data_IF_765973926461
#
_entry.id   IF_765973926461
#
_cell.length_a   1.000
_cell.length_b   1.000
_cell.length_c   1.000
_cell.angle_alpha   90.00
_cell.angle_beta   90.00
_cell.angle_gamma   90.00
#
_symmetry.space_group_name_H-M   'P 1'
#
loop_
_entity.id
_entity.type
_entity.pdbx_description
1 polymer ?
#
# COMPACT_ATOMS: atom_id res chain seq x y z
N UNK A 1 24.29 -9.17 13.84
CA UNK A 1 22.92 -8.39 12.56
C UNK A 1 21.40 -9.28 12.45
N UNK A 2 20.43 -8.38 12.13
CA UNK A 2 18.89 -9.34 11.75
C UNK A 2 19.07 -9.95 10.76
N UNK A 3 18.56 -10.85 10.62
CA UNK A 3 18.50 -12.02 8.97
C UNK A 3 17.79 -10.99 7.79
N UNK A 4 17.00 -10.68 8.37
CA UNK A 4 15.79 -9.97 7.29
C UNK A 4 15.92 -8.34 7.67
N UNK A 5 16.99 -7.70 8.29
CA UNK A 5 17.22 -5.98 8.39
C UNK A 5 18.63 -5.36 7.51
N UNK A 6 18.14 -5.13 6.64
CA UNK A 6 19.18 -4.60 5.91
C UNK A 6 19.34 -3.08 6.07
N UNK A 7 19.84 -2.20 7.13
CA UNK A 7 19.78 -0.87 7.13
C UNK A 7 21.18 0.26 6.86
N UNK A 8 21.07 0.99 6.48
CA UNK A 8 22.26 1.73 6.14
C UNK A 8 22.24 2.93 6.76
N UNK A 9 23.23 3.64 6.74
CA UNK A 9 23.54 5.22 7.29
C UNK A 9 24.18 5.72 5.74
N UNK A 10 23.29 6.60 5.48
CA UNK A 10 23.39 7.74 4.34
C UNK A 10 22.09 7.79 3.08
N UNK A 11 22.10 8.22 1.92
CA UNK A 11 21.54 8.50 1.27
C UNK A 11 20.94 7.43 0.38
N UNK A 12 19.26 7.10 0.44
CA UNK A 12 18.90 5.95 0.06
C UNK A 12 19.20 6.02 -1.40
N UNK A 13 19.79 6.94 -2.61
CA UNK A 13 19.98 6.79 -3.88
C UNK A 13 21.54 6.27 -3.79
N UNK A 14 22.40 5.90 -2.89
CA UNK A 14 23.13 5.44 -3.39
C UNK A 14 23.06 3.83 -2.64
N UNK A 15 22.21 3.39 -2.47
CA UNK A 15 22.09 2.10 -1.97
C UNK A 15 20.79 1.20 -2.74
N UNK A 16 20.15 2.11 -3.74
CA UNK A 16 18.61 1.41 -4.35
C UNK A 16 19.06 0.40 -5.00
N UNK A 17 19.94 0.56 -5.67
CA UNK A 17 20.68 -0.61 -7.13
C UNK A 17 20.81 -1.95 -6.27
N UNK A 18 20.94 -2.01 -4.92
CA UNK A 18 21.40 -3.00 -4.08
C UNK A 18 20.13 -3.47 -3.26
N UNK A 19 19.43 -3.55 -3.27
CA UNK A 19 18.04 -3.15 -3.07
C UNK A 19 17.51 -4.35 -3.57
N UNK A 20 16.58 -5.44 -2.98
CA UNK A 20 15.39 -6.44 -3.46
C UNK A 20 14.27 -5.79 -3.99
N UNK A 21 13.94 -6.13 -5.10
CA UNK A 21 12.46 -5.18 -5.48
C UNK A 21 11.71 -5.55 -4.95
N UNK A 22 11.30 -4.53 -4.50
CA UNK A 22 10.08 -4.39 -3.24
C UNK A 22 8.60 -4.55 -3.64
N UNK A 23 8.04 -5.59 -2.58
CA UNK A 23 6.43 -5.27 -2.42
C UNK A 23 5.18 -4.18 -2.32
N UNK A 24 6.26 -3.39 -1.26
CA UNK A 24 5.81 -1.69 -0.49
C UNK A 24 6.94 -1.03 -0.58
N UNK A 25 6.83 0.19 -0.79
CA UNK A 25 7.52 1.01 0.31
C UNK A 25 6.98 1.90 1.00
N UNK A 26 7.31 2.50 1.62
CA UNK A 26 6.78 3.32 3.07
C UNK A 26 7.42 4.79 2.81
N UNK A 27 7.21 5.56 2.37
CA UNK A 27 8.17 6.99 2.20
C UNK A 27 7.37 7.94 2.97
N UNK A 28 8.48 8.67 3.99
CA UNK A 28 8.07 9.87 4.68
C UNK A 28 9.24 10.39 5.07
N UNK A 29 9.35 11.07 3.46
CA UNK A 29 11.08 11.97 3.27
C UNK A 29 10.51 13.27 4.05
N UNK A 30 11.45 14.23 2.98
CA UNK A 30 10.80 15.70 2.77
C UNK A 30 9.49 16.16 3.09
N UNK A 31 8.87 16.82 3.72
CA UNK A 31 7.79 17.68 3.97
C UNK A 31 7.43 19.19 3.25
N UNK A 32 8.66 19.55 3.63
CA UNK A 32 8.83 21.03 3.16
C UNK A 32 7.73 22.08 4.24
N UNK A 33 8.22 21.63 5.22
CA UNK A 33 7.65 23.20 6.35
C UNK A 33 8.76 23.26 6.95
N UNK A 34 9.96 23.10 6.90
CA UNK A 34 10.69 23.63 7.95
C UNK A 34 10.99 23.00 8.91
N UNK A 35 10.00 21.54 9.59
CA UNK A 35 9.91 21.01 10.61
C UNK A 35 11.00 20.01 11.52
N UNK A 36 12.16 19.95 10.89
CA UNK A 36 13.07 18.99 11.24
C UNK A 36 14.34 19.30 10.77
N UNK A 37 15.82 19.01 11.43
CA UNK A 37 16.35 19.13 10.60
C UNK A 37 17.17 18.64 9.34
N UNK A 38 17.37 19.19 8.23
CA UNK A 38 17.09 18.64 6.81
C UNK A 38 16.09 18.52 5.81
N UNK A 39 14.81 19.27 6.70
CA UNK A 39 13.86 19.00 5.90
C UNK A 39 13.46 20.51 4.93
N UNK A 40 13.28 20.42 3.42
CA UNK A 40 12.96 21.68 2.93
C UNK A 40 12.08 22.69 3.74
N UNK A 41 12.97 24.26 2.98
CA UNK A 41 12.36 25.10 4.01
C UNK A 41 10.43 25.71 3.41
N UNK A 42 10.13 25.02 2.10
CA UNK A 42 9.02 25.53 1.85
C UNK A 42 8.62 23.96 0.72
N UNK A 43 7.20 23.60 0.33
CA UNK A 43 6.62 23.06 -0.20
C UNK A 43 7.08 22.74 -1.75
N UNK A 44 7.41 24.25 -2.34
CA UNK A 44 7.49 24.40 -3.70
C UNK A 44 8.78 23.52 -4.40
N UNK A 45 9.79 23.00 -3.57
CA UNK A 45 10.79 22.46 -4.05
C UNK A 45 10.63 20.70 -3.94
N UNK A 46 9.26 20.26 -3.31
CA UNK A 46 9.37 19.02 -2.96
C UNK A 46 9.21 17.94 -4.03
N UNK A 47 8.61 18.46 -5.48
CA UNK A 47 8.45 17.93 -6.36
C UNK A 47 10.06 17.73 -7.10
N UNK A 48 10.74 18.32 -7.09
CA UNK A 48 12.14 18.35 -7.71
C UNK A 48 13.13 17.48 -6.47
N UNK A 49 12.81 17.70 -5.58
CA UNK A 49 13.47 16.33 -4.14
C UNK A 49 13.29 14.84 -4.60
N UNK A 50 11.92 15.09 -4.72
CA UNK A 50 11.50 13.45 -5.06
C UNK A 50 11.61 12.85 -6.31
N UNK A 51 11.75 13.57 -7.18
CA UNK A 51 11.57 13.38 -8.53
C UNK A 51 12.66 12.00 -8.57
N UNK A 52 14.18 12.52 -8.35
CA UNK A 52 15.51 11.56 -8.53
C UNK A 52 14.74 10.07 -7.47
N UNK A 53 14.33 10.47 -6.36
CA UNK A 53 13.49 9.48 -5.95
C UNK A 53 12.72 8.50 -6.41
N UNK A 54 11.57 8.92 -7.32
CA UNK A 54 10.24 8.35 -7.87
C UNK A 54 11.03 7.91 -9.34
N UNK A 55 11.94 7.62 -10.02
CA UNK A 55 12.36 7.38 -11.13
C UNK A 55 12.99 6.30 -10.70
N UNK A 56 14.05 6.29 -9.59
CA UNK A 56 14.36 5.07 -8.72
C UNK A 56 13.50 3.99 -8.39
N UNK A 57 12.15 4.45 -8.19
CA UNK A 57 11.39 3.35 -7.08
C UNK A 57 10.28 2.75 -8.94
N UNK A 58 10.43 3.83 -9.56
CA UNK A 58 9.80 3.36 -11.08
C UNK A 58 10.74 2.34 -11.42
N UNK A 59 12.17 2.20 -11.75
CA UNK A 59 12.80 1.54 -12.48
C UNK A 59 13.28 0.45 -11.90
N UNK A 60 13.00 0.60 -10.13
CA UNK A 60 13.23 -1.10 -9.81
C UNK A 60 12.06 -2.03 -9.22
N UNK A 61 11.37 -0.87 -8.88
CA UNK A 61 10.27 -1.65 -8.57
C UNK A 61 9.09 -2.59 -9.39
N UNK A 62 8.86 -3.81 -8.76
CA UNK A 62 7.55 -4.76 -9.86
C UNK A 62 6.57 -3.98 -10.35
N UNK A 63 5.63 -4.45 -10.83
CA UNK A 63 4.34 -3.99 -11.96
C UNK A 63 3.62 -4.10 -10.95
N UNK A 64 3.56 -4.48 -9.52
CA UNK A 64 2.39 -4.24 -8.49
C UNK A 64 2.97 -3.20 -7.07
N UNK A 65 4.24 -3.22 -6.79
CA UNK A 65 4.51 -2.28 -5.88
C UNK A 65 3.95 -1.11 -5.16
N UNK A 66 2.92 -1.50 -4.10
CA UNK A 66 2.84 -0.66 -3.47
C UNK A 66 3.31 0.78 -3.00
N UNK A 67 2.92 2.07 -2.78
CA UNK A 67 3.80 3.27 -2.26
C UNK A 67 2.39 3.29 -1.20
N UNK A 68 3.08 3.43 0.12
CA UNK A 68 2.76 4.67 0.47
C UNK A 68 3.58 5.78 0.93
N UNK A 69 2.78 7.12 0.63
CA UNK A 69 3.50 8.23 0.52
C UNK A 69 2.62 9.36 1.70
N UNK A 70 4.04 9.73 2.76
CA UNK A 70 3.16 10.43 3.53
C UNK A 70 3.62 11.99 3.53
N UNK A 71 2.66 12.52 3.66
CA UNK A 71 3.01 14.37 3.76
C UNK A 71 1.87 15.17 4.24
N UNK A 72 2.04 16.24 3.89
CA UNK A 72 0.78 17.36 4.24
C UNK A 72 0.13 17.33 3.08
N UNK A 73 -1.11 17.65 3.31
CA UNK A 73 -2.27 17.88 1.88
C UNK A 73 -1.18 18.57 0.63
N UNK A 74 -0.77 19.43 0.87
CA UNK A 74 0.05 20.68 0.25
C UNK A 74 0.97 20.02 -0.07
N UNK A 75 2.30 19.01 0.28
CA UNK A 75 3.15 18.75 -0.26
C UNK A 75 2.86 17.52 -0.61
N UNK A 76 2.16 16.66 -0.63
CA UNK A 76 1.08 15.55 -1.94
C UNK A 76 0.99 16.62 -2.84
N UNK A 77 0.20 17.47 -3.09
CA UNK A 77 -0.30 18.04 -4.43
C UNK A 77 0.60 18.46 -5.00
N UNK A 78 1.72 18.85 -4.37
CA UNK A 78 3.12 19.25 -4.90
C UNK A 78 3.86 17.51 -6.33
N UNK A 79 4.11 17.10 -4.89
CA UNK A 79 4.84 15.67 -5.55
C UNK A 79 3.52 14.57 -6.38
N UNK A 80 2.42 14.50 -6.24
CA UNK A 80 1.56 13.84 -6.96
C UNK A 80 1.68 14.00 -8.25
N UNK A 81 1.66 15.05 -9.19
CA UNK A 81 2.13 15.30 -10.22
C UNK A 81 2.93 14.10 -11.35
N UNK A 82 4.62 14.28 -10.46
CA UNK A 82 6.19 13.79 -10.73
C UNK A 82 5.14 11.52 -10.40
N UNK A 83 4.63 11.72 -9.21
CA UNK A 83 4.26 10.39 -9.12
C UNK A 83 3.80 9.75 -10.54
N UNK A 84 2.83 10.59 -10.50
CA UNK A 84 1.86 10.19 -11.79
C UNK A 84 3.07 10.15 -13.10
N UNK A 85 3.90 11.07 -13.81
CA UNK A 85 4.19 11.01 -14.86
C UNK A 85 5.25 9.71 -14.98
N UNK A 86 5.61 9.34 -13.70
CA UNK A 86 6.42 8.10 -13.40
C UNK A 86 5.54 7.15 -13.36
N UNK A 87 4.14 6.68 -13.45
CA UNK A 87 3.40 5.82 -13.82
C UNK A 87 2.56 5.32 -12.22
N UNK A 88 3.37 5.87 -11.65
CA UNK A 88 2.77 5.64 -10.03
C UNK A 88 1.12 5.91 -10.19
N UNK A 89 0.13 4.94 -9.39
CA UNK A 89 -1.05 5.18 -9.52
C UNK A 89 -1.89 5.26 -8.78
N UNK A 90 -2.69 6.30 -8.72
CA UNK A 90 -3.11 7.40 -7.34
C UNK A 90 -4.33 5.84 -6.70
N UNK A 91 -4.46 5.57 -5.89
CA UNK A 91 -5.55 4.52 -5.16
C UNK A 91 -6.44 5.26 -4.05
N UNK A 92 -5.60 5.70 -2.99
CA UNK A 92 -6.66 6.07 -2.04
C UNK A 92 -5.81 7.22 -0.80
N UNK A 93 -5.98 8.53 -1.41
CA UNK A 93 -5.73 9.47 0.16
C UNK A 93 -6.38 8.68 1.29
N UNK A 94 -5.56 8.30 2.62
CA UNK A 94 -5.66 8.46 3.81
C UNK A 94 -5.60 9.32 4.15
N UNK A 95 -6.36 9.71 5.57
CA UNK A 95 -5.86 10.91 6.20
C UNK A 95 -5.89 10.05 7.72
N UNK A 96 -4.71 10.90 8.06
CA UNK A 96 -4.36 10.10 9.80
C UNK A 96 -4.69 11.50 10.53
N UNK A 97 -5.83 11.18 11.62
CA UNK A 97 -6.73 12.21 12.26
C UNK A 97 -5.27 12.27 13.78
N UNK A 98 -4.65 12.65 13.88
CA UNK A 98 -3.96 12.94 15.11
C UNK A 98 -4.57 13.52 16.60
N UNK A 99 -5.92 13.62 16.47
CA UNK A 99 -6.98 14.16 17.03
C UNK A 99 -6.34 15.67 17.84
N UNK A 100 -7.82 16.07 18.54
CA UNK A 100 -7.42 17.85 19.14
C UNK A 100 -6.07 17.46 20.05
N UNK A 101 -5.71 16.69 20.65
CA UNK A 101 -4.44 16.66 22.05
C UNK A 101 -3.32 17.19 21.33
N UNK A 102 -3.16 16.78 19.69
CA UNK A 102 -2.32 17.01 18.91
C UNK A 102 -1.88 18.97 18.83
N UNK A 103 -3.06 19.18 18.76
CA UNK A 103 -3.13 20.78 19.16
C UNK A 103 -3.00 21.54 20.50
N UNK A 104 -3.50 20.52 21.37
CA UNK A 104 -3.83 21.45 22.79
C UNK A 104 -2.54 22.23 23.47
N UNK A 105 -3.14 23.55 24.01
CA UNK A 105 -2.13 24.35 24.24
C UNK A 105 -1.13 25.15 23.35
N UNK A 106 -1.50 24.87 21.88
CA UNK A 106 -0.86 25.74 21.25
C UNK A 106 -1.32 26.63 20.20
N UNK A 107 -3.17 26.53 19.91
CA UNK A 107 -3.75 27.78 19.62
C UNK A 107 -4.37 28.14 20.19
N UNK A 108 -4.61 29.90 19.88
CA UNK A 108 -5.24 30.81 20.45
C UNK A 108 -6.28 31.10 19.54
N UNK A 109 -7.66 30.71 20.21
CA UNK A 109 -8.23 30.84 19.62
C UNK A 109 -9.08 32.24 18.75
N UNK A 110 -8.66 32.92 19.50
CA UNK A 110 -8.96 34.64 19.31
C UNK A 110 -8.12 34.68 17.99
N UNK A 111 -7.04 34.59 17.64
CA UNK A 111 -5.88 34.63 16.39
C UNK A 111 -5.89 33.90 15.51
N UNK A 112 -6.81 32.69 15.61
CA UNK A 112 -6.97 31.67 14.47
C UNK A 112 -7.30 32.33 13.08
N UNK A 113 -7.06 32.17 11.97
CA UNK A 113 -7.66 32.82 10.79
C UNK A 113 -7.50 31.60 9.79
N UNK A 114 -7.70 30.66 10.72
CA UNK A 114 -7.64 28.66 9.73
C UNK A 114 -8.16 27.89 10.87
N UNK A 115 -8.54 26.84 10.41
CA UNK A 115 -8.98 25.76 11.05
C UNK A 115 -7.68 25.19 11.79
N UNK A 116 -7.17 24.38 12.99
CA UNK A 116 -6.01 24.43 13.36
C UNK A 116 -5.94 22.60 12.62
N UNK A 117 -4.84 22.62 12.30
CA UNK A 117 -3.96 21.18 11.49
C UNK A 117 -4.35 19.95 12.12
N UNK A 118 -4.73 18.81 12.85
CA UNK A 118 -4.49 17.89 13.24
C UNK A 118 -4.37 16.89 12.28
N UNK A 119 -4.28 16.70 11.18
CA UNK A 119 -4.21 15.58 10.02
C UNK A 119 -2.85 15.50 9.07
N UNK A 120 -2.56 14.33 8.66
CA UNK A 120 -1.46 14.71 8.01
C UNK A 120 -2.22 13.28 6.99
N UNK A 121 -1.77 13.04 5.43
CA UNK A 121 -1.98 11.95 4.74
C UNK A 121 -1.01 11.30 4.32
N UNK A 122 -1.40 9.97 4.09
CA UNK A 122 -0.89 8.54 3.86
C UNK A 122 -1.49 8.44 2.66
N UNK A 123 -0.95 8.71 1.46
CA UNK A 123 -1.81 8.28 0.02
C UNK A 123 -1.20 7.16 -0.79
N UNK A 124 -1.60 6.33 -0.60
CA UNK A 124 -1.84 5.29 -1.50
C UNK A 124 -1.48 5.06 -3.07
N UNK A 125 -0.36 4.56 -3.54
CA UNK A 125 -0.46 4.63 -5.09
C UNK A 125 -0.16 3.02 -5.09
N UNK A 126 0.41 2.27 -6.86
CA UNK A 126 0.90 1.21 -7.35
C UNK A 126 1.09 1.95 -7.93
N UNK A 127 2.36 1.03 -8.71
CA UNK A 127 3.21 0.62 -10.14
C UNK A 127 2.28 -0.28 -10.80
N UNK A 128 1.54 -0.70 -10.96
CA UNK A 128 0.53 -1.34 -11.90
C UNK A 128 -0.71 -0.37 -12.20
N UNK A 129 -1.60 -1.59 -12.75
CA UNK A 129 -2.84 -1.52 -13.25
C UNK A 129 -4.05 -2.39 -11.73
N UNK A 130 -4.64 -1.37 -11.22
CA UNK A 130 -6.06 -1.94 -10.56
C UNK A 130 -6.58 -2.11 -11.68
N UNK A 131 -6.96 -2.90 -12.73
CA UNK A 131 -8.40 -3.36 -13.31
C UNK A 131 -8.44 -3.43 -14.50
N UNK A 132 -7.07 -4.83 -15.17
CA UNK A 132 -6.79 -5.32 -15.75
C UNK A 132 -6.73 -7.23 -15.20
N UNK A 133 -7.58 -7.77 -14.54
CA UNK A 133 -7.20 -8.94 -14.29
C UNK A 133 -7.81 -10.13 -15.60
N UNK A 134 -7.05 -10.71 -15.92
CA UNK A 134 -6.95 -11.10 -17.32
C UNK A 134 -8.27 -11.79 -17.57
N UNK A 135 -8.70 -12.66 -16.20
CA UNK A 135 -9.94 -13.46 -16.12
C UNK A 135 -11.40 -12.56 -15.88
N UNK A 136 -11.19 -11.51 -15.28
CA UNK A 136 -12.21 -9.79 -15.32
C UNK A 136 -12.45 -9.66 -16.93
N UNK A 137 -11.22 -9.62 -17.51
CA UNK A 137 -11.74 -9.24 -19.00
C UNK A 137 -12.31 -10.29 -19.67
N UNK A 138 -11.67 -11.22 -19.89
CA UNK A 138 -11.77 -12.63 -20.59
C UNK A 138 -13.40 -13.57 -20.12
N UNK A 139 -14.04 -13.05 -18.74
CA UNK A 139 -15.13 -13.59 -18.64
C UNK A 139 -16.55 -12.82 -19.07
N UNK A 140 -16.10 -11.00 -19.06
CA UNK A 140 -16.61 -10.11 -19.81
C UNK A 140 -16.72 -10.03 -20.94
N UNK A 141 -16.03 -10.53 -21.79
CA UNK A 141 -15.62 -10.50 -23.14
C UNK A 141 -16.22 -11.79 -23.76
N UNK A 142 -16.14 -12.88 -23.26
CA UNK A 142 -17.02 -14.12 -23.40
C UNK A 142 -18.72 -13.85 -23.69
N UNK A 143 -18.56 -13.46 -22.27
CA UNK A 143 -20.25 -12.68 -21.96
C UNK A 143 -20.75 -11.68 -22.67
N UNK A 144 -19.71 -11.18 -23.11
CA UNK A 144 -20.42 -9.71 -24.61
C UNK A 144 -20.22 -10.50 -26.09
N UNK A 145 -19.45 -11.66 -25.97
CA UNK A 145 -19.95 -12.57 -27.14
C UNK A 145 -21.16 -12.88 -27.16
N UNK A 146 -21.57 -13.44 -26.59
CA UNK A 146 -23.12 -13.91 -26.82
C UNK A 146 -23.96 -13.34 -27.47
N UNK A 147 -23.98 -11.72 -27.31
CA UNK A 147 -24.95 -10.50 -27.91
C UNK A 147 -25.94 -10.42 -26.55
N UNK A 148 -25.94 -11.06 -25.46
CA UNK A 148 -27.15 -11.16 -24.46
C UNK A 148 -26.35 -9.84 -23.46
N UNK A 149 -27.71 -9.10 -23.32
CA UNK A 149 -27.61 -7.91 -21.80
C UNK A 149 -26.96 -8.50 -21.13
N UNK A 150 -26.16 -7.44 -20.22
CA UNK A 150 -25.50 -8.11 -18.88
C UNK A 150 -26.33 -8.73 -17.87
N UNK A 151 -27.29 -8.02 -17.58
CA UNK A 151 -28.29 -8.43 -16.93
C UNK A 151 -28.91 -10.40 -16.91
N UNK A 152 -28.85 -10.13 -18.00
CA UNK A 152 -29.07 -12.10 -18.12
C UNK A 152 -28.55 -13.15 -17.44
N UNK A 153 -27.13 -12.42 -17.46
CA UNK A 153 -25.97 -13.24 -16.40
C UNK A 153 -26.66 -13.13 -14.73
N UNK A 154 -27.45 -12.28 -14.14
CA UNK A 154 -28.39 -12.22 -12.69
C UNK A 154 -29.16 -13.52 -13.02
N UNK A 155 -29.95 -13.60 -14.13
CA UNK A 155 -30.72 -14.85 -14.65
C UNK A 155 -30.58 -15.85 -14.46
N UNK A 156 -29.27 -16.23 -15.25
CA UNK A 156 -28.37 -17.79 -15.46
C UNK A 156 -27.73 -17.99 -14.10
N UNK A 157 -27.58 -17.19 -13.45
CA UNK A 157 -26.65 -17.40 -11.86
C UNK A 157 -28.22 -17.35 -11.08
N UNK A 158 -29.59 -17.07 -11.12
CA UNK A 158 -30.66 -17.29 -10.64
C UNK A 158 -30.57 -16.12 -8.90
N UNK A 159 -29.71 -15.20 -8.91
CA UNK A 159 -29.59 -13.91 -8.78
C UNK A 159 -30.12 -12.45 -8.91
N UNK A 160 -30.13 -11.63 -8.04
CA UNK A 160 -30.79 -9.92 -8.00
C UNK A 160 -29.93 -9.31 -9.43
N UNK A 161 -28.49 -9.33 -8.14
CA UNK A 161 -27.31 -8.01 -8.84
C UNK A 161 -26.05 -8.90 -9.02
N UNK A 162 -25.75 -9.71 -7.91
CA UNK A 162 -24.63 -10.35 -7.95
C UNK A 162 -23.90 -10.79 -8.75
N UNK A 163 -24.17 -11.44 -10.24
CA UNK A 163 -23.64 -11.75 -11.49
C UNK A 163 -22.30 -11.10 -12.33
N UNK A 164 -23.78 -9.61 -12.66
CA UNK A 164 -23.18 -8.17 -13.21
C UNK A 164 -22.66 -7.65 -12.07
N UNK A 165 -22.91 -7.44 -10.72
CA UNK A 165 -22.06 -6.92 -10.36
C UNK A 165 -19.82 -7.26 -9.20
N UNK A 166 -20.67 -8.88 -9.57
CA UNK A 166 -19.20 -9.20 -9.15
C UNK A 166 -18.34 -10.63 -10.23
N UNK A 167 -19.15 -11.27 -11.44
CA UNK A 167 -18.26 -11.64 -12.13
C UNK A 167 -17.96 -11.15 -13.37
N UNK A 168 -18.85 -10.24 -13.81
CA UNK A 168 -18.69 -9.62 -15.00
C UNK A 168 -18.64 -7.86 -15.20
N UNK A 169 -18.03 -7.46 -13.61
CA UNK A 169 -17.72 -6.07 -13.66
C UNK A 169 -16.07 -6.35 -14.25
N UNK A 170 -15.73 -4.84 -14.52
CA UNK A 170 -14.45 -4.71 -14.44
C UNK A 170 -13.57 -3.97 -13.90
N UNK A 171 -14.65 -3.54 -12.47
CA UNK A 171 -13.98 -2.63 -11.39
C UNK A 171 -13.27 -3.41 -10.28
N UNK A 172 -13.38 -2.71 -9.55
CA UNK A 172 -12.79 -3.24 -7.96
C UNK A 172 -13.74 -4.61 -7.40
N UNK A 173 -15.09 -4.07 -7.90
CA UNK A 173 -16.41 -5.56 -7.41
C UNK A 173 -16.19 -6.88 -7.62
N UNK A 174 -15.12 -6.99 -8.54
CA UNK A 174 -14.73 -7.71 -9.22
C UNK A 174 -15.01 -8.85 -8.58
N UNK A 175 -15.23 -10.07 -8.47
CA UNK A 175 -15.24 -11.40 -7.55
C UNK A 175 -15.49 -12.69 -8.77
N UNK A 176 -14.24 -13.66 -8.62
CA UNK A 176 -14.04 -14.57 -9.69
C UNK A 176 -15.36 -15.37 -9.09
N UNK A 177 -16.10 -16.21 -10.17
CA UNK A 177 -17.07 -16.76 -10.09
C UNK A 177 -16.47 -18.24 -9.30
N UNK A 178 -18.01 -19.07 -8.06
CA UNK A 178 -17.93 -19.93 -8.17
C UNK A 178 -17.52 -21.24 -9.09
N UNK A 179 -17.46 -22.57 -9.03
CA UNK A 179 -17.45 -22.97 -10.16
C UNK A 179 -19.02 -23.49 -10.55
N UNK A 180 -19.92 -23.79 -9.56
CA UNK A 180 -21.11 -23.88 -9.75
C UNK A 180 -21.75 -22.45 -10.41
N UNK A 181 -21.38 -21.08 -10.42
CA UNK A 181 -21.62 -20.21 -10.53
C UNK A 181 -21.52 -20.15 -12.44
N UNK A 182 -19.88 -20.25 -12.51
CA UNK A 182 -19.54 -20.23 -13.82
C UNK A 182 -20.15 -21.44 -14.75
N UNK A 183 -20.86 -22.41 -14.05
CA UNK A 183 -21.41 -23.65 -15.12
C UNK A 183 -22.38 -22.75 -15.47
N UNK A 184 -23.51 -22.67 -14.69
CA UNK A 184 -24.61 -21.74 -14.84
C UNK A 184 -24.75 -20.53 -15.89
N UNK A 185 -23.17 -20.01 -16.20
CA UNK A 185 -23.38 -18.63 -16.81
C UNK A 185 -22.99 -19.27 -18.27
N UNK A 186 -21.92 -20.89 -18.44
CA UNK A 186 -21.85 -21.00 -19.80
C UNK A 186 -23.17 -22.05 -19.98
N UNK A 187 -23.76 -22.45 -19.29
CA UNK A 187 -25.00 -23.22 -19.88
C UNK A 187 -26.30 -22.34 -20.11
N UNK A 188 -26.36 -20.92 -19.79
CA UNK A 188 -27.32 -20.40 -20.30
C UNK A 188 -27.10 -19.65 -21.22
N UNK A 189 -25.35 -19.17 -21.35
CA UNK A 189 -24.73 -18.57 -22.67
C UNK A 189 -24.80 -19.76 -23.87
N UNK A 190 -24.83 -20.87 -23.63
CA UNK A 190 -24.40 -21.57 -24.84
C UNK A 190 -25.97 -21.63 -25.14
N UNK A 191 -27.04 -22.16 -24.36
CA UNK A 191 -28.48 -22.02 -24.74
C UNK A 191 -29.24 -21.19 -25.52
N UNK A 192 -29.05 -19.99 -25.36
CA UNK A 192 -29.72 -18.45 -25.25
C UNK A 192 -28.85 -17.30 -26.61
N UNK A 193 -27.06 -17.62 -26.17
CA UNK A 193 -26.65 -16.73 -26.86
C UNK A 193 -26.29 -16.76 -28.47
N UNK A 194 -25.94 -16.15 -29.25
CA UNK A 194 -26.00 -15.91 -30.47
C UNK A 194 -25.33 -17.44 -30.72
N UNK A 195 -25.78 -18.35 -31.73
CA UNK A 195 -25.39 -19.69 -32.65
C UNK A 195 -24.17 -19.91 -33.19
N UNK A 196 -23.51 -18.43 -33.29
CA UNK A 196 -22.29 -19.03 -34.41
C UNK A 196 -21.26 -18.82 -33.44
N UNK A 197 -20.56 -19.91 -33.83
CA UNK A 197 -18.63 -19.76 -33.50
C UNK A 197 -18.45 -20.95 -32.84
N UNK A 198 -17.73 -20.82 -31.74
CA UNK A 198 -16.60 -21.71 -31.18
C UNK A 198 -18.16 -21.38 -29.32
N UNK A 199 -17.96 -22.81 -28.78
CA UNK A 199 -19.17 -22.73 -27.32
C UNK A 199 -18.60 -21.91 -26.48
N UNK A 200 -19.42 -21.00 -26.11
CA UNK A 200 -18.76 -20.46 -24.99
C UNK A 200 -18.22 -20.85 -23.56
N UNK A 201 -17.88 -20.00 -22.73
CA UNK A 201 -16.66 -20.54 -22.13
C UNK A 201 -16.11 -22.08 -21.87
N UNK A 202 -16.02 -22.75 -22.93
CA UNK A 202 -15.98 -23.80 -23.49
C UNK A 202 -14.19 -24.87 -22.67
N UNK A 203 -14.64 -25.87 -22.66
CA UNK A 203 -13.99 -27.17 -21.80
C UNK A 203 -12.84 -26.55 -21.67
N UNK A 204 -11.36 -26.17 -23.26
CA UNK A 204 -10.56 -25.85 -22.84
C UNK A 204 -10.09 -24.15 -21.75
N UNK A 205 -11.32 -23.92 -21.73
CA UNK A 205 -11.13 -22.99 -20.36
C UNK A 205 -11.65 -23.26 -19.08
N UNK A 206 -12.72 -24.38 -19.02
CA UNK A 206 -12.91 -25.43 -17.96
C UNK A 206 -11.75 -25.86 -17.38
N UNK A 207 -11.06 -26.96 -17.94
CA UNK A 207 -10.03 -27.39 -17.42
C UNK A 207 -8.71 -26.41 -17.19
N UNK A 208 -8.27 -25.79 -18.24
CA UNK A 208 -7.53 -24.79 -17.77
C UNK A 208 -7.76 -23.94 -16.66
N UNK A 209 -9.39 -24.01 -16.47
CA UNK A 209 -9.89 -23.30 -15.09
C UNK A 209 -9.92 -24.07 -14.10
N UNK A 210 -9.37 -25.08 -14.43
CA UNK A 210 -9.65 -26.35 -12.96
C UNK A 210 -8.07 -25.84 -12.34
N UNK A 211 -6.92 -26.70 -13.73
CA UNK A 211 -6.08 -26.41 -12.89
C UNK A 211 -5.45 -24.88 -13.36
N UNK A 212 -5.69 -24.25 -13.93
CA UNK A 212 -5.92 -22.84 -14.44
C UNK A 212 -6.07 -22.30 -13.66
N UNK A 213 -7.43 -21.83 -12.58
CA UNK A 213 -8.07 -21.21 -11.24
C UNK A 213 -7.27 -21.11 -10.49
N UNK A 214 -6.55 -22.40 -9.84
CA UNK A 214 -5.60 -22.50 -8.78
C UNK A 214 -4.75 -21.59 -9.47
N UNK A 215 -3.63 -22.07 -10.51
CA UNK A 215 -2.50 -21.54 -11.06
C UNK A 215 -3.03 -19.93 -11.53
N UNK A 216 -4.10 -20.23 -11.80
CA UNK A 216 -4.57 -18.16 -12.07
C UNK A 216 -4.52 -17.36 -10.70
N UNK A 217 -5.45 -18.38 -9.57
CA UNK A 217 -5.63 -17.46 -8.67
C UNK A 217 -4.02 -17.24 -7.75
N UNK A 218 -2.62 -18.33 -8.31
CA UNK A 218 -1.80 -18.03 -7.39
C UNK A 218 -0.89 -17.44 -8.60
N UNK A 219 -1.15 -17.08 -9.53
CA UNK A 219 -0.94 -16.07 -10.52
C UNK A 219 -1.10 -14.69 -10.64
N UNK A 220 -1.99 -14.45 -9.72
CA UNK A 220 -3.36 -13.55 -9.73
C UNK A 220 -2.74 -13.12 -8.04
N UNK A 221 -2.92 -13.93 -7.39
CA UNK A 221 -2.08 -13.17 -6.26
C UNK A 221 -0.55 -13.25 -6.11
N UNK A 222 0.03 -13.75 -7.37
CA UNK A 222 1.91 -13.00 -7.19
C UNK A 222 1.73 -11.72 -8.41
N UNK A 223 0.21 -11.45 -9.05
CA UNK A 223 0.49 -10.29 -10.20
C UNK A 223 -0.41 -8.99 -9.73
N UNK A 224 -1.50 -9.12 -8.60
CA UNK A 224 -2.07 -8.03 -8.11
C UNK A 224 -1.28 -7.21 -6.83
N UNK A 225 -1.40 -6.06 -6.80
CA UNK A 225 -0.67 -5.08 -5.34
C UNK A 225 -1.56 -6.11 -4.73
N UNK A 226 -1.52 -6.43 -3.62
CA UNK A 226 -1.26 -7.17 -2.14
C UNK A 226 -2.22 -6.15 -1.57
N UNK A 227 -3.43 -6.55 -1.22
CA UNK A 227 -4.15 -5.42 0.09
C UNK A 227 -5.06 -6.15 0.29
N UNK A 228 -5.38 -6.10 1.97
CA UNK A 228 -5.76 -6.83 2.65
C UNK A 228 -6.08 -5.94 3.49
N UNK A 229 -7.27 -5.40 3.29
CA UNK A 229 -8.27 -4.60 4.23
C UNK A 229 -8.48 -5.15 5.42
N UNK A 230 -7.76 -4.33 7.02
CA UNK A 230 -8.62 -4.85 8.26
C UNK A 230 -9.95 -4.58 8.29
N UNK A 231 -10.36 -5.79 9.59
CA UNK A 231 -11.83 -5.55 9.55
C UNK A 231 -12.22 -3.78 10.17
N UNK A 232 -13.07 -3.39 9.68
CA UNK A 232 -13.61 -2.11 10.56
C UNK A 232 -12.88 -0.76 10.29
N UNK A 233 -11.69 -1.06 9.05
CA UNK A 233 -10.95 0.04 9.17
C UNK A 233 -11.39 1.06 7.45
N UNK A 234 -10.85 1.97 7.46
CA UNK A 234 -11.38 2.83 6.54
C UNK A 234 -10.62 3.49 6.35
N UNK A 235 -10.48 4.89 5.13
CA UNK A 235 -9.35 6.01 4.87
C UNK A 235 -8.89 6.67 5.93
N UNK A 236 -9.95 7.05 6.87
CA UNK A 236 -9.94 7.84 8.11
C UNK A 236 -9.12 7.22 9.28
N UNK A 237 -7.78 7.25 9.82
CA UNK A 237 -7.69 6.81 11.14
C UNK A 237 -6.95 7.38 11.71
N UNK A 238 -7.81 7.31 13.35
CA UNK A 238 -7.80 8.27 14.49
C UNK A 238 -7.29 7.24 15.40
N UNK A 239 -5.82 7.52 15.35
CA UNK A 239 -4.26 7.10 16.18
C UNK A 239 -3.68 8.66 16.55
N UNK A 240 -3.70 8.81 17.50
CA UNK A 240 -3.39 9.89 18.42
C UNK A 240 -1.68 10.10 17.97
N UNK A 241 -0.94 10.85 18.23
CA UNK A 241 0.09 11.61 17.82
C UNK A 241 0.90 10.82 19.07
N UNK A 242 2.10 10.31 18.64
CA UNK A 242 2.90 9.44 18.97
C UNK A 242 3.12 10.20 20.46
N UNK A 243 3.21 9.40 21.62
CA UNK A 243 3.54 9.87 22.71
C UNK A 243 4.00 8.71 24.16
N UNK A 244 4.72 8.49 25.32
CA UNK A 244 4.94 7.47 25.99
C UNK A 244 6.04 7.23 25.53
N UNK A 245 6.16 5.81 25.86
CA UNK A 245 7.43 4.75 26.29
C UNK A 245 7.80 4.47 24.68
N UNK A 246 6.87 4.51 23.92
CA UNK A 246 7.15 4.68 22.08
C UNK A 246 7.94 5.54 21.59
N UNK A 247 7.67 6.48 22.06
CA UNK A 247 8.76 8.39 21.63
C UNK A 247 10.36 7.76 22.04
N UNK A 248 10.83 7.87 21.39
CA UNK A 248 12.48 7.45 21.27
C UNK A 248 12.51 9.18 21.84
N UNK A 249 13.93 9.09 22.76
CA UNK A 249 14.44 10.41 23.71
C UNK A 249 15.79 10.81 23.40
N UNK A 250 16.24 11.87 23.85
CA UNK A 250 17.64 12.02 23.87
C UNK A 250 17.84 11.53 25.25
N UNK A 251 19.47 11.89 25.72
CA UNK A 251 19.88 11.85 26.82
C UNK A 251 19.23 13.15 27.90
N UNK A 252 18.61 13.33 27.81
CA UNK A 252 18.26 14.99 27.99
C UNK A 252 16.49 14.71 28.01
N UNK A 253 16.29 13.69 28.13
CA UNK A 253 14.64 13.28 27.96
C UNK A 253 13.93 14.15 26.87
N UNK A 254 14.16 15.11 25.80
CA UNK A 254 13.52 15.25 24.73
C UNK A 254 13.59 14.64 24.14
N UNK A 255 12.12 14.43 23.23
CA UNK A 255 11.92 13.67 21.97
C UNK A 255 12.96 13.65 20.52
N UNK A 256 13.80 12.94 20.53
CA UNK A 256 14.63 12.80 19.39
C UNK A 256 14.32 13.23 17.93
N UNK A 257 12.92 12.10 17.47
CA UNK A 257 12.75 12.38 16.42
C UNK A 257 11.12 12.99 16.52
N UNK A 258 10.82 14.63 16.45
CA UNK A 258 9.67 14.51 16.22
C UNK A 258 8.50 14.07 15.46
N UNK A 259 8.36 13.59 13.92
CA UNK A 259 7.98 12.99 13.11
C UNK A 259 8.06 11.25 13.09
N UNK A 260 8.48 10.84 14.42
CA UNK A 260 8.23 9.02 14.35
C UNK A 260 7.53 8.82 14.43
N UNK A 261 6.91 7.76 13.44
CA UNK A 261 5.48 7.23 12.88
C UNK A 261 5.58 5.92 13.80
N UNK A 262 3.93 6.05 14.45
CA UNK A 262 3.59 4.71 15.41
C UNK A 262 3.63 3.41 14.92
N UNK A 263 3.96 2.53 15.48
CA UNK A 263 4.24 0.74 15.00
C UNK A 263 2.98 0.33 14.72
N UNK A 264 2.07 1.02 15.61
CA UNK A 264 0.78 0.31 15.12
C UNK A 264 -0.05 0.51 13.71
N UNK A 265 0.37 1.95 13.28
CA UNK A 265 -0.01 2.26 11.71
C UNK A 265 1.47 0.78 10.76
N UNK A 266 2.47 1.77 11.16
CA UNK A 266 3.45 0.83 10.38
C UNK A 266 3.09 -0.74 10.06
N UNK A 267 2.28 -1.31 11.16
CA UNK A 267 2.07 -2.32 11.42
C UNK A 267 1.07 -2.80 10.57
N UNK A 268 -0.17 -2.01 10.60
CA UNK A 268 -1.28 -1.64 9.36
C UNK A 268 -1.01 -1.70 7.99
N UNK A 269 -0.12 -0.44 7.63
CA UNK A 269 0.14 -0.10 5.72
C UNK A 269 1.29 -1.96 5.89
N UNK A 270 2.67 -2.68 6.78
CA UNK A 270 2.64 -3.30 5.94
C UNK A 270 1.48 -5.09 5.84
N UNK A 271 0.97 -4.91 6.84
CA UNK A 271 -0.29 -6.24 6.75
C UNK A 271 -0.77 -5.95 6.02
N UNK A 272 -0.78 -4.78 5.20
CA UNK A 272 -2.19 -4.61 4.38
C UNK A 272 -1.72 -4.69 3.15
N UNK A 273 -0.50 -4.30 2.85
CA UNK A 273 0.15 -4.38 1.12
C UNK A 273 0.99 -5.55 1.22
N UNK A 274 1.56 -6.13 1.97
CA UNK A 274 2.56 -7.86 2.08
C UNK A 274 2.40 -8.44 2.54
N UNK A 275 3.03 -9.83 2.20
CA UNK A 275 2.93 -11.30 3.43
C UNK A 275 4.13 -11.57 3.67
N UNK A 276 4.06 -12.53 4.65
CA UNK A 276 5.98 -12.84 5.19
C UNK A 276 6.44 -13.52 3.81
N UNK A 277 7.72 -12.51 4.20
CA UNK A 277 8.92 -13.00 2.63
C UNK A 277 8.72 -11.98 1.87
N UNK A 278 7.93 -11.38 2.12
CA UNK A 278 7.69 -10.22 1.10
C UNK A 278 9.11 -8.78 1.63
N UNK A 279 9.75 -8.33 0.70
CA UNK A 279 10.13 -6.73 1.30
C UNK A 279 9.50 -5.67 0.85
N UNK A 280 10.04 -4.89 2.14
CA UNK A 280 9.42 -3.61 1.99
C UNK A 280 10.87 -2.50 2.46
N UNK A 281 10.54 -1.32 1.71
CA UNK A 281 11.47 -0.24 1.52
C UNK A 281 11.05 0.68 2.18
N UNK A 282 12.19 1.28 3.31
CA UNK A 282 12.10 2.68 3.58
C UNK A 282 12.51 3.53 3.22
N UNK A 283 12.96 4.33 2.25
CA UNK A 283 14.06 4.85 1.79
C UNK A 283 14.58 6.24 3.10
N UNK A 284 13.39 6.75 3.88
CA UNK A 284 13.60 7.79 5.10
C UNK A 284 13.48 6.93 6.23
N UNK A 285 14.38 6.68 6.61
CA UNK A 285 14.28 5.93 7.65
C UNK A 285 14.17 6.42 9.49
N UNK A 286 14.57 7.68 9.24
CA UNK A 286 14.22 7.99 10.67
C UNK A 286 14.66 7.30 12.24
N UNK A 287 13.90 6.69 12.38
CA UNK A 287 13.88 5.93 13.94
C UNK A 287 13.58 4.20 12.68
N UNK A 288 13.27 4.17 11.99
CA UNK A 288 13.32 2.76 11.25
C UNK A 288 11.82 1.58 11.56
N UNK A 289 10.80 2.81 11.48
CA UNK A 289 9.50 2.26 12.07
C UNK A 289 8.97 1.32 11.34
N UNK A 290 8.86 1.47 10.33
CA UNK A 290 8.33 0.32 8.99
C UNK A 290 9.21 -0.45 8.93
N UNK A 291 10.64 -0.34 8.87
CA UNK A 291 11.62 -1.53 8.64
C UNK A 291 11.43 -2.34 9.66
N UNK A 292 11.34 -2.22 10.88
CA UNK A 292 10.81 -2.55 12.25
C UNK A 292 9.78 -3.44 12.40
N UNK A 293 8.53 -2.84 12.28
CA UNK A 293 7.23 -3.20 11.84
C UNK A 293 7.25 -4.64 10.41
N UNK A 294 8.34 -4.12 9.33
CA UNK A 294 7.95 -5.48 8.58
C UNK A 294 8.63 -6.57 8.67
N UNK A 295 9.99 -6.55 9.81
CA UNK A 295 10.99 -7.65 10.21
C UNK A 295 10.11 -8.12 11.07
N UNK A 296 9.35 -7.61 12.18
CA UNK A 296 8.78 -8.22 13.20
C UNK A 296 7.85 -9.16 12.83
N UNK A 297 6.92 -8.72 11.72
CA UNK A 297 5.69 -9.65 11.04
C UNK A 297 6.62 -10.28 9.86
N UNK A 298 7.59 -10.66 10.16
CA UNK A 298 8.12 -11.48 9.02
C UNK A 298 8.55 -11.78 7.65
N UNK A 299 8.95 -9.91 7.40
CA UNK A 299 9.02 -9.17 6.38
C UNK A 299 10.68 -8.69 6.19
N UNK A 300 11.18 -8.63 4.68
CA UNK A 300 12.48 -8.58 4.45
C UNK A 300 12.63 -7.04 4.24
N UNK A 301 13.15 -6.11 5.52
CA UNK A 301 13.73 -4.70 4.89
C UNK A 301 14.48 -4.36 4.68
N UNK A 302 14.97 -3.36 3.77
CA UNK A 302 15.77 -2.55 3.58
C UNK A 302 15.74 -0.90 3.53
N UNK A 303 16.24 -0.45 4.60
CA UNK A 303 15.87 1.36 4.60
C UNK A 303 16.90 2.22 4.58
N UNK A 304 17.42 3.39 4.87
CA UNK A 304 18.54 4.16 4.88
C UNK A 304 18.21 5.39 5.49
N UNK A 305 19.28 5.94 6.63
CA UNK A 305 18.94 7.41 7.30
C UNK A 305 19.86 8.02 7.11
N UNK A 306 20.18 9.16 6.61
CA UNK A 306 20.59 9.77 6.24
C UNK A 306 21.89 10.75 7.29
N UNK A 307 20.78 10.93 8.45
CA UNK A 307 21.42 11.67 9.32
C UNK A 307 22.09 9.95 10.66
N UNK A 308 23.19 10.09 10.67
CA UNK A 308 24.17 9.14 11.98
C UNK A 308 23.25 8.66 13.09
N UNK A 309 23.32 10.28 13.90
CA UNK A 309 22.24 10.59 14.72
C UNK A 309 21.13 9.54 15.37
N UNK A 310 20.44 10.15 13.82
CA UNK A 310 18.86 9.03 13.74
C UNK A 310 19.64 7.80 13.61
N UNK A 311 19.86 7.36 12.40
CA UNK A 311 20.31 5.80 11.93
C UNK A 311 20.57 4.88 13.28
N UNK A 312 21.29 5.54 14.12
CA UNK A 312 22.37 4.92 15.14
C UNK A 312 21.33 5.21 16.31
N UNK A 313 20.49 6.10 16.40
CA UNK A 313 19.03 5.64 17.82
C UNK A 313 17.93 4.76 17.40
N UNK A 314 18.34 4.80 15.71
CA UNK A 314 16.98 3.57 15.06
C UNK A 314 17.66 2.13 15.55
N UNK A 315 18.84 1.81 14.88
CA UNK A 315 19.27 0.73 15.32
C UNK A 315 19.30 0.48 16.50
N UNK A 316 19.47 1.29 18.03
CA UNK A 316 19.80 0.74 19.39
C UNK A 316 17.73 0.68 19.51
N UNK A 317 17.07 1.32 19.37
CA UNK A 317 15.40 0.92 18.89
C UNK A 317 15.48 -0.38 18.21
N UNK A 318 15.78 -0.56 17.21
CA UNK A 318 15.92 -1.88 16.56
C UNK A 318 15.98 -3.21 17.07
N UNK A 319 16.94 -3.60 17.85
CA UNK A 319 17.58 -4.31 18.42
C UNK A 319 16.91 -4.56 19.69
N UNK A 320 16.51 -3.40 20.69
CA UNK A 320 15.78 -3.98 21.56
C UNK A 320 14.48 -4.44 21.60
N UNK A 321 13.85 -3.37 20.53
CA UNK A 321 12.54 -4.59 20.38
C UNK A 321 12.17 -5.34 20.01
N UNK A 322 13.24 -6.12 18.88
CA UNK A 322 13.64 -7.32 18.73
C UNK A 322 14.09 -8.47 19.63
N UNK A 323 14.60 -7.46 20.59
CA UNK A 323 14.80 -9.00 21.99
C UNK A 323 13.63 -8.99 23.12
N UNK A 324 12.80 -7.62 22.51
CA UNK A 324 11.12 -8.05 23.26
C UNK A 324 10.97 -8.65 22.91
N UNK A 325 10.32 -8.62 21.69
CA UNK A 325 9.50 -9.64 20.65
C UNK A 325 9.90 -11.01 20.86
N UNK A 326 11.11 -11.22 20.75
CA UNK A 326 11.86 -12.45 21.21
C UNK A 326 11.18 -13.01 22.57
N UNK A 327 11.32 -12.33 22.96
CA UNK A 327 11.26 -12.83 24.89
C UNK A 327 9.88 -13.24 25.30
N UNK A 328 8.81 -12.49 24.47
CA UNK A 328 7.14 -12.72 24.72
C UNK A 328 7.03 -13.76 23.39
N UNK A 329 7.76 -14.17 22.74
CA UNK A 329 7.51 -15.43 21.65
C UNK A 329 7.81 -16.88 22.47
N UNK A 330 8.40 -16.44 23.42
CA UNK A 330 9.26 -17.70 24.50
C UNK A 330 8.13 -18.29 25.84
N UNK A 331 7.28 -17.49 26.16
CA UNK A 331 6.15 -17.70 27.00
C UNK A 331 5.36 -17.87 26.58
#
# INVERSE_FOLDING_TARGET
MIENAHLYCGDAMDFYDQWATPMTIVSDGAYGIDGFDGDLKNHEHLADWYEPHVVKWSELCGTFTTLWFFNTEIGWANVHPVLREHGWKYVRCCVWDKGMGHVAGRTNTRTLNQFPCVSEVCVQYIRGSIGNIPIQNYLRNEWMRTGLPLNKANEACGVKNAATRKYLTTDSCFYVPPEEQLAKLRDYANEHGNPEGRPYFGDEVVEQSRSGIDEMKRRMALRLPKFHCPADMTNVWSLPHLSGDECVRDENGKVLHPNQKPLEMMDMLIKSSTDEGDVVWEPFGGLFSASFSAVRNGRIAYGAEIDSRYYDAGMRRFDEKMREAVQIALF
#
